data_IF_567719519734
#
_entry.id   IF_567719519734
#
_cell.length_a   1.000
_cell.length_b   1.000
_cell.length_c   1.000
_cell.angle_alpha   90.00
_cell.angle_beta   90.00
_cell.angle_gamma   90.00
#
_symmetry.space_group_name_H-M   'P 1'
#
loop_
_entity.id
_entity.type
_entity.pdbx_description
1 polymer ?
#
# COMPACT_ATOMS: atom_id res chain seq x y z
N UNK A 1 -20.32 -43.09 -1.56
CA UNK A 1 -20.51 -42.09 -2.67
C UNK A 1 -20.68 -40.75 -2.16
N UNK A 2 -21.57 -40.57 -0.96
CA UNK A 2 -22.44 -39.15 -0.68
C UNK A 2 -20.86 -38.58 0.18
N UNK A 3 -20.44 -39.52 0.80
CA UNK A 3 -18.66 -39.18 1.70
C UNK A 3 -17.81 -37.87 0.72
N UNK A 4 -17.53 -38.84 -0.42
CA UNK A 4 -16.46 -38.23 -1.17
C UNK A 4 -17.12 -36.97 -1.93
N UNK A 5 -18.39 -36.26 -2.20
CA UNK A 5 -18.74 -35.68 -2.75
C UNK A 5 -18.90 -34.67 -1.65
N UNK A 6 -19.20 -34.57 -0.22
CA UNK A 6 -19.46 -33.66 0.61
C UNK A 6 -17.83 -33.12 1.33
N UNK A 7 -16.51 -34.02 0.96
CA UNK A 7 -15.62 -33.32 1.12
C UNK A 7 -15.05 -32.77 0.14
N UNK A 8 -15.68 -32.94 -1.20
CA UNK A 8 -15.13 -32.42 -2.15
C UNK A 8 -15.45 -30.97 -1.96
N UNK A 9 -16.99 -31.10 -1.55
CA UNK A 9 -17.70 -29.66 -1.60
C UNK A 9 -17.40 -28.67 -0.46
N UNK A 10 -16.83 -29.35 0.73
CA UNK A 10 -16.14 -28.38 2.11
C UNK A 10 -14.87 -28.42 1.18
N UNK A 11 -13.96 -28.62 0.46
CA UNK A 11 -12.61 -28.18 0.11
C UNK A 11 -13.15 -27.07 -1.29
N UNK A 12 -13.60 -27.06 -1.98
CA UNK A 12 -14.04 -26.19 -3.04
C UNK A 12 -14.70 -24.95 -2.08
N UNK A 13 -15.40 -24.90 -1.34
CA UNK A 13 -15.56 -24.10 -0.51
C UNK A 13 -14.62 -23.28 0.63
N UNK A 14 -13.52 -23.99 1.10
CA UNK A 14 -12.47 -23.76 2.07
C UNK A 14 -11.79 -23.02 1.34
N UNK A 15 -11.69 -23.55 0.02
CA UNK A 15 -10.72 -22.59 -1.46
C UNK A 15 -10.82 -21.04 -1.59
N UNK A 16 -12.15 -21.42 -2.50
CA UNK A 16 -13.07 -20.28 -2.64
C UNK A 16 -12.94 -19.25 -1.34
N UNK A 17 -12.84 -19.31 0.28
CA UNK A 17 -13.36 -18.40 0.73
C UNK A 17 -11.83 -18.07 1.19
N UNK A 18 -11.03 -18.88 0.99
CA UNK A 18 -9.32 -18.35 0.80
C UNK A 18 -8.97 -17.49 0.20
N UNK A 19 -8.92 -17.54 -1.36
CA UNK A 19 -9.27 -16.63 -2.74
C UNK A 19 -9.74 -15.87 -1.91
N UNK A 20 -10.74 -15.56 -1.88
CA UNK A 20 -11.69 -13.94 -1.39
C UNK A 20 -11.06 -13.36 -0.21
N UNK A 21 -10.93 -13.83 0.99
CA UNK A 21 -9.72 -13.50 1.72
C UNK A 21 -8.92 -12.62 1.20
N UNK A 22 -7.74 -13.92 0.45
CA UNK A 22 -6.44 -13.27 -0.36
C UNK A 22 -6.57 -12.21 -0.99
N UNK A 23 -7.20 -12.10 -2.05
CA UNK A 23 -7.90 -10.78 -3.11
C UNK A 23 -8.39 -9.79 -2.42
N UNK A 24 -9.32 -9.98 -1.69
CA UNK A 24 -9.76 -8.74 -0.09
C UNK A 24 -8.33 -7.93 0.25
N UNK A 25 -7.85 -8.71 0.37
CA UNK A 25 -6.38 -8.17 1.21
C UNK A 25 -5.25 -7.65 0.58
N UNK A 26 -5.12 -7.81 -0.69
CA UNK A 26 -4.64 -7.26 -1.68
C UNK A 26 -5.43 -5.68 -1.62
N UNK A 27 -6.52 -6.24 -2.50
CA UNK A 27 -7.41 -4.64 -2.58
C UNK A 27 -7.58 -3.60 -1.65
N UNK A 28 -7.52 -4.26 -0.26
CA UNK A 28 -7.55 -3.35 1.04
C UNK A 28 -6.48 -2.84 0.63
N UNK A 29 -4.93 -2.66 0.36
CA UNK A 29 -3.90 -1.66 0.02
C UNK A 29 -4.42 -0.42 -0.48
N UNK A 30 -5.44 -0.32 -1.21
CA UNK A 30 -6.29 0.75 -1.91
C UNK A 30 -7.53 0.74 -1.45
N UNK A 31 -7.50 0.29 -0.16
CA UNK A 31 -9.25 0.68 0.49
C UNK A 31 -10.30 -0.36 -0.15
N UNK A 32 -10.33 -1.05 -0.96
CA UNK A 32 -10.86 -2.29 -2.01
C UNK A 32 -11.37 -3.13 -1.25
N UNK A 33 -12.20 -3.11 -0.62
CA UNK A 33 -12.73 -4.56 0.34
C UNK A 33 -13.48 -5.37 -1.00
N UNK A 34 -13.03 -6.10 -2.04
CA UNK A 34 -13.26 -6.44 -3.04
C UNK A 34 -12.17 -7.56 -3.57
N UNK A 35 -12.55 -9.10 -3.61
CA UNK A 35 -11.69 -9.86 -4.43
C UNK A 35 -11.35 -9.67 -5.64
N UNK A 36 -12.28 -9.49 -6.40
CA UNK A 36 -11.84 -8.89 -7.99
C UNK A 36 -10.91 -7.54 -7.97
N UNK A 37 -11.16 -6.67 -7.54
CA UNK A 37 -9.96 -5.80 -7.34
C UNK A 37 -8.65 -5.73 -6.67
N UNK A 38 -8.59 -6.79 -5.83
CA UNK A 38 -7.11 -7.32 -5.38
C UNK A 38 -7.00 -8.61 -6.35
N UNK A 39 -7.89 -8.88 -7.27
CA UNK A 39 -7.28 -9.78 -8.50
C UNK A 39 -6.74 -9.19 -9.23
N UNK A 40 -7.41 -7.85 -9.78
CA UNK A 40 -6.62 -7.23 -10.87
C UNK A 40 -5.41 -6.39 -10.35
N UNK A 41 -5.44 -6.09 -9.31
CA UNK A 41 -4.07 -5.37 -8.47
C UNK A 41 -2.87 -6.44 -8.68
N UNK A 42 -3.47 -7.67 -8.11
CA UNK A 42 -1.73 -8.72 -8.07
C UNK A 42 -2.00 -9.15 -9.64
N UNK A 43 -2.88 -9.18 -10.56
CA UNK A 43 -2.01 -9.23 -11.89
C UNK A 43 -1.41 -7.65 -12.61
N UNK A 44 -1.99 -6.75 -11.90
CA UNK A 44 -0.77 -5.67 -12.33
C UNK A 44 0.37 -5.66 -11.76
N UNK A 45 0.66 -6.26 -10.27
CA UNK A 45 2.30 -6.77 -9.96
C UNK A 45 2.47 -7.62 -10.25
N UNK A 46 1.63 -8.81 -10.82
CA UNK A 46 3.11 -9.65 -11.71
C UNK A 46 3.36 -9.79 -13.01
N UNK A 47 2.59 -8.17 -14.17
CA UNK A 47 2.95 -7.62 -15.16
C UNK A 47 4.31 -6.92 -14.57
N UNK A 48 4.48 -6.15 -13.91
CA UNK A 48 5.94 -5.68 -13.33
C UNK A 48 6.81 -6.64 -13.18
N UNK A 49 6.54 -7.66 -11.98
CA UNK A 49 7.81 -8.78 -10.98
C UNK A 49 6.77 -9.25 -11.14
N UNK A 50 7.12 -10.64 -11.39
CA UNK A 50 6.80 -11.93 -10.78
C UNK A 50 6.90 -12.16 -9.47
N UNK A 51 8.56 -12.22 -9.00
CA UNK A 51 8.94 -12.05 -7.74
C UNK A 51 8.25 -11.22 -6.97
N UNK A 52 7.88 -10.34 -6.81
CA UNK A 52 7.07 -9.27 -6.09
C UNK A 52 5.71 -9.83 -5.81
N UNK A 53 5.01 -10.53 -7.24
CA UNK A 53 4.01 -11.21 -6.85
C UNK A 53 3.45 -12.15 -6.05
N UNK A 54 4.58 -13.11 -6.10
CA UNK A 54 4.87 -14.21 -5.05
C UNK A 54 4.92 -14.13 -3.68
N UNK A 55 5.57 -12.95 -3.52
CA UNK A 55 5.94 -12.31 -2.01
C UNK A 55 4.85 -11.37 -1.56
N UNK A 56 4.32 -10.62 -2.40
CA UNK A 56 2.99 -10.02 -2.13
C UNK A 56 1.89 -11.36 -1.72
N UNK A 57 1.72 -12.17 -2.29
CA UNK A 57 1.08 -13.31 -2.06
C UNK A 57 1.34 -13.84 -0.45
N UNK A 58 2.67 -14.20 -0.75
CA UNK A 58 3.08 -15.08 0.59
C UNK A 58 3.46 -13.70 2.06
N UNK A 59 3.55 -12.83 1.78
CA UNK A 59 3.32 -12.00 2.86
C UNK A 59 1.68 -11.90 3.76
N UNK A 60 1.04 -11.52 2.62
CA UNK A 60 -0.58 -11.77 2.66
C UNK A 60 -1.03 -13.09 3.17
N UNK A 61 -1.10 -14.04 3.12
CA UNK A 61 -1.10 -15.66 3.68
C UNK A 61 -0.29 -15.40 5.44
N UNK A 62 1.19 -14.98 5.37
CA UNK A 62 1.70 -15.04 6.16
C UNK A 62 1.03 -14.35 7.50
N UNK A 63 0.54 -13.00 7.03
CA UNK A 63 -0.38 -12.23 7.82
C UNK A 63 -1.55 -12.61 8.28
N UNK A 64 -2.25 -13.04 7.28
CA UNK A 64 -3.39 -13.70 7.40
C UNK A 64 -3.45 -15.12 8.84
N UNK A 65 -2.94 -15.62 8.07
CA UNK A 65 -2.49 -17.04 9.16
C UNK A 65 -2.10 -16.41 10.88
N UNK A 66 -1.28 -14.99 11.04
CA UNK A 66 -0.72 -14.92 12.07
C UNK A 66 -2.11 -14.72 13.10
N UNK A 67 -2.95 -13.77 12.18
CA UNK A 67 -3.98 -13.09 12.50
C UNK A 67 -5.05 -14.46 13.03
N UNK A 68 -5.33 -15.44 11.94
CA UNK A 68 -6.10 -16.48 12.50
C UNK A 68 -5.57 -17.19 13.31
N UNK A 69 -4.24 -17.33 13.81
CA UNK A 69 -3.41 -18.34 15.62
C UNK A 69 -3.49 -17.61 16.45
N UNK A 70 -3.89 -16.09 16.22
CA UNK A 70 -3.61 -15.09 17.41
C UNK A 70 -5.35 -14.63 18.02
N UNK A 71 -5.96 -15.54 17.06
CA UNK A 71 -7.59 -15.64 17.14
C UNK A 71 -7.97 -14.07 17.37
N UNK A 72 -7.84 -13.07 15.98
CA UNK A 72 -8.25 -12.40 15.98
C UNK A 72 -10.00 -12.13 15.15
N UNK A 73 -10.53 -10.76 15.01
CA UNK A 73 -11.88 -11.41 15.05
C UNK A 73 -11.76 -11.45 13.44
N UNK A 74 -12.79 -12.78 13.44
CA UNK A 74 -12.94 -13.87 12.16
C UNK A 74 -13.82 -12.61 11.01
N UNK A 75 -14.17 -11.70 11.32
CA UNK A 75 -14.65 -10.48 10.79
C UNK A 75 -13.78 -9.77 9.50
N UNK A 76 -12.81 -9.42 10.51
CA UNK A 76 -11.33 -8.63 9.75
C UNK A 76 -10.91 -9.54 9.12
N UNK A 77 -10.78 -10.60 9.33
CA UNK A 77 -9.83 -11.60 8.55
C UNK A 77 -10.39 -11.79 7.49
N UNK A 78 -11.79 -11.66 7.32
CA UNK A 78 -12.83 -12.44 6.24
C UNK A 78 -12.58 -10.95 4.75
N UNK A 79 -12.69 -9.90 6.11
CA UNK A 79 -12.19 -8.40 4.94
C UNK A 79 -11.15 -8.15 4.69
N UNK A 80 -9.95 -9.04 4.58
CA UNK A 80 -9.02 -8.55 4.23
C UNK A 80 -7.56 -7.47 5.25
N UNK A 81 -8.41 -7.53 6.46
CA UNK A 81 -7.81 -6.02 7.41
C UNK A 81 -6.42 -6.41 7.53
N UNK A 82 -6.13 -7.74 7.83
CA UNK A 82 -4.71 -7.76 8.27
C UNK A 82 -3.66 -8.37 7.40
N UNK A 83 -4.17 -8.76 5.96
CA UNK A 83 -3.68 -9.62 5.45
C UNK A 83 -2.81 -8.41 4.21
N UNK A 84 -3.35 -6.78 4.02
CA UNK A 84 -2.87 -5.71 3.45
C UNK A 84 -1.58 -5.21 4.12
N UNK A 85 -1.67 -5.46 4.84
CA UNK A 85 -0.20 -4.73 5.28
C UNK A 85 1.09 -6.01 5.05
N UNK A 86 0.57 -7.38 5.06
CA UNK A 86 1.54 -8.49 4.72
C UNK A 86 1.91 -8.64 3.25
N UNK A 87 0.89 -8.10 2.45
CA UNK A 87 0.74 -8.11 0.95
C UNK A 87 1.81 -6.96 0.64
N UNK A 88 2.62 -6.00 1.68
CA UNK A 88 3.15 -4.59 1.17
C UNK A 88 4.55 -4.89 1.80
N UNK A 89 4.54 -5.79 2.78
CA UNK A 89 5.61 -6.31 3.56
C UNK A 89 6.58 -7.12 2.66
N UNK A 90 5.49 -8.23 1.78
CA UNK A 90 6.02 -8.74 0.82
C UNK A 90 6.85 -8.05 -0.75
N UNK A 91 5.95 -7.31 -1.12
CA UNK A 91 6.69 -6.38 -2.17
C UNK A 91 7.95 -5.79 -1.87
N UNK A 92 8.05 -5.16 -0.47
CA UNK A 92 9.06 -4.55 0.14
C UNK A 92 9.97 -5.17 0.21
N UNK A 93 9.88 -6.69 0.95
CA UNK A 93 11.11 -7.22 0.56
C UNK A 93 11.76 -7.79 -0.98
N UNK A 94 10.80 -7.61 -2.01
CA UNK A 94 11.34 -8.33 -3.03
C UNK A 94 11.98 -6.44 -3.72
N UNK A 95 11.66 -5.68 -3.05
CA UNK A 95 12.18 -4.37 -3.59
C UNK A 95 13.60 -3.78 -2.83
N UNK A 96 13.68 -4.31 -1.33
CA UNK A 96 14.70 -3.86 -0.81
C UNK A 96 15.70 -4.79 -0.34
N UNK A 97 15.58 -6.71 -0.79
CA UNK A 97 16.31 -7.30 -0.29
C UNK A 97 16.85 -8.84 -1.77
N UNK A 98 17.77 -8.86 -1.58
CA UNK A 98 17.99 -10.10 -2.57
C UNK A 98 17.28 -11.48 -1.80
N UNK A 99 16.49 -11.97 -3.27
CA UNK A 99 15.76 -13.17 -2.85
C UNK A 99 17.03 -14.32 -2.21
N UNK A 100 16.68 -14.97 -1.21
CA UNK A 100 17.36 -16.05 -0.46
C UNK A 100 16.67 -16.47 0.75
N UNK A 101 17.10 -17.66 0.95
CA UNK A 101 16.20 -18.11 2.54
C UNK A 101 16.27 -16.91 3.57
N UNK A 102 17.53 -16.34 4.08
CA UNK A 102 17.02 -15.35 4.80
C UNK A 102 16.30 -14.30 4.85
N UNK A 103 15.85 -14.12 3.15
CA UNK A 103 15.15 -12.91 3.11
C UNK A 103 13.32 -13.44 2.85
N UNK A 104 13.75 -14.76 3.33
CA UNK A 104 11.88 -15.83 3.12
C UNK A 104 11.56 -15.53 5.14
N UNK A 105 12.94 -15.85 5.86
CA UNK A 105 12.60 -16.03 6.86
C UNK A 105 12.36 -14.48 7.59
N UNK A 106 12.82 -13.34 6.87
CA UNK A 106 12.82 -11.90 6.98
C UNK A 106 11.13 -11.32 7.21
N UNK A 107 10.71 -12.06 5.35
CA UNK A 107 9.70 -11.70 5.00
C UNK A 107 8.27 -12.52 6.10
N UNK A 108 8.63 -13.76 6.85
CA UNK A 108 7.65 -14.31 7.62
C UNK A 108 8.02 -13.49 9.13
N UNK A 109 8.66 -13.14 9.21
CA UNK A 109 8.78 -12.31 10.84
C UNK A 109 8.51 -10.85 10.50
N UNK A 110 8.82 -10.57 9.58
CA UNK A 110 8.26 -8.60 9.29
C UNK A 110 6.90 -8.87 8.94
N UNK A 111 5.66 -9.35 8.29
CA UNK A 111 4.40 -9.58 7.57
C UNK A 111 3.61 -10.36 9.28
N UNK A 112 4.24 -11.50 9.98
CA UNK A 112 4.01 -11.34 11.34
C UNK A 112 3.81 -10.34 12.15
N UNK A 113 4.56 -9.62 12.25
CA UNK A 113 5.18 -8.38 13.08
C UNK A 113 3.72 -7.21 12.88
N UNK A 114 3.96 -6.90 11.21
CA UNK A 114 3.14 -6.02 10.72
C UNK A 114 1.48 -6.28 11.30
N UNK A 115 1.21 -7.79 11.64
CA UNK A 115 -0.19 -8.02 11.75
C UNK A 115 -0.27 -7.90 13.34
N UNK A 116 0.64 -8.31 13.89
CA UNK A 116 0.57 -7.54 16.03
C UNK A 116 0.13 -6.20 15.81
N UNK A 117 1.07 -5.32 14.86
CA UNK A 117 1.18 -4.03 15.38
C UNK A 117 -0.45 -3.55 14.39
N UNK A 118 -0.73 -3.81 13.47
CA UNK A 118 -2.43 -3.50 13.23
C UNK A 118 -3.27 -3.96 13.77
N UNK A 119 -3.24 -5.44 14.86
CA UNK A 119 -3.82 -5.56 16.30
C UNK A 119 -3.83 -4.50 17.23
N UNK A 120 -2.99 -3.78 17.24
CA UNK A 120 -2.37 -2.87 18.17
C UNK A 120 -3.21 -1.36 18.16
N UNK A 121 -2.71 -0.99 17.21
CA UNK A 121 -3.93 0.02 16.15
C UNK A 121 -5.09 -0.35 16.08
N UNK A 122 -5.65 -1.28 15.39
CA UNK A 122 -7.54 -1.59 15.65
C UNK A 122 -8.07 -1.40 17.02
N UNK A 123 -6.96 -1.70 18.31
CA UNK A 123 -7.27 -1.23 19.71
C UNK A 123 -7.79 0.00 19.93
N UNK A 124 -6.86 0.82 19.58
CA UNK A 124 -6.73 1.88 19.85
C UNK A 124 -8.02 3.02 19.63
N UNK A 125 -9.06 3.56 19.65
CA UNK A 125 -9.47 4.73 18.77
C UNK A 125 -9.15 5.68 18.33
N UNK A 126 -7.99 6.46 18.47
CA UNK A 126 -7.13 7.57 18.77
C UNK A 126 -7.38 7.85 17.36
N UNK A 127 -6.43 7.15 16.46
CA UNK A 127 -6.15 7.19 15.18
C UNK A 127 -6.32 6.03 14.40
N UNK A 128 -6.54 5.90 12.75
CA UNK A 128 -6.71 4.59 12.64
C UNK A 128 -5.18 3.88 12.27
N UNK A 129 -4.92 2.85 11.59
CA UNK A 129 -3.58 2.47 11.78
C UNK A 129 -3.16 2.67 9.83
N UNK A 130 -3.99 2.27 8.69
CA UNK A 130 -3.92 2.74 8.15
C UNK A 130 -2.64 1.63 7.81
N UNK A 131 -1.46 1.82 6.60
CA UNK A 131 -0.14 1.44 6.52
C UNK A 131 0.66 1.75 7.75
N UNK A 132 0.56 2.49 8.78
CA UNK A 132 1.76 3.07 9.84
C UNK A 132 1.91 1.01 10.61
N UNK A 133 1.22 -0.16 10.30
CA UNK A 133 1.95 -1.00 10.65
C UNK A 133 2.81 -1.65 9.64
N UNK A 134 2.73 -1.43 8.44
CA UNK A 134 3.39 -2.12 7.15
C UNK A 134 4.84 -1.11 7.27
N UNK A 135 4.63 -0.07 7.56
CA UNK A 135 6.09 1.33 7.89
C UNK A 135 6.83 0.82 8.83
N UNK A 136 6.25 0.64 9.85
CA UNK A 136 7.11 0.56 11.08
C UNK A 136 7.34 -1.39 11.30
N UNK A 137 7.13 -2.45 10.57
CA UNK A 137 7.57 -3.57 10.56
C UNK A 137 8.39 -3.56 8.82
N UNK A 138 8.64 -2.68 7.89
CA UNK A 138 9.59 -2.65 7.37
C UNK A 138 11.11 -1.95 7.46
N UNK A 139 10.74 -0.76 8.57
CA UNK A 139 11.83 0.52 8.99
C UNK A 139 12.46 -0.45 10.25
N UNK A 140 12.03 -0.89 11.00
CA UNK A 140 12.40 -2.23 11.37
C UNK A 140 13.32 -3.32 10.91
N UNK A 141 12.63 -4.25 9.89
CA UNK A 141 13.14 -5.03 8.79
C UNK A 141 15.03 -4.45 8.49
N UNK A 142 14.37 -3.25 7.93
CA UNK A 142 15.81 -2.37 7.18
C UNK A 142 17.00 -1.63 7.85
N UNK A 143 16.44 -1.49 9.18
CA UNK A 143 17.27 -1.71 9.99
C UNK A 143 17.92 -2.45 10.73
N UNK A 144 17.36 -3.98 11.12
CA UNK A 144 18.12 -4.86 11.43
C UNK A 144 18.95 -5.77 10.50
N UNK A 145 18.30 -5.43 9.19
CA UNK A 145 19.20 -5.81 8.11
C UNK A 145 20.28 -5.49 7.76
N UNK A 146 20.41 -4.06 7.95
CA UNK A 146 21.16 -3.14 7.42
C UNK A 146 22.94 -3.22 8.47
N UNK A 147 22.43 -3.52 9.84
CA UNK A 147 23.15 -3.64 11.29
C UNK A 147 23.54 -5.21 11.17
N UNK A 148 23.04 -6.02 10.81
CA UNK A 148 22.73 -7.38 10.80
C UNK A 148 23.45 -8.31 9.90
N UNK A 149 22.98 -8.04 9.16
CA UNK A 149 22.20 -8.99 7.50
C UNK A 149 22.65 -7.48 6.41
N UNK A 150 23.88 -7.46 6.45
CA UNK A 150 24.08 -6.03 5.11
C UNK A 150 23.77 -6.73 3.60
N UNK A 151 24.97 -8.32 3.94
CA UNK A 151 24.68 -9.16 2.30
C UNK A 151 22.80 -9.51 2.00
N UNK A 152 21.76 -8.86 2.85
CA UNK A 152 21.05 -9.30 2.00
C UNK A 152 20.14 -7.71 1.50
N UNK A 153 21.09 -6.58 1.45
CA UNK A 153 20.68 -5.55 0.63
C UNK A 153 21.44 -5.52 -0.76
N UNK A 154 20.50 -5.07 -1.63
CA UNK A 154 21.23 -5.20 -2.94
C UNK A 154 22.09 -3.96 -2.88
N UNK A 155 23.22 -4.09 -4.17
CA UNK A 155 24.00 -3.23 -4.28
C UNK A 155 23.84 -2.72 -5.18
N UNK A 156 24.04 -1.00 -4.82
CA UNK A 156 23.26 -0.02 -5.90
C UNK A 156 24.28 0.46 -6.64
N UNK A 157 23.47 0.30 -8.05
CA UNK A 157 24.48 0.39 -8.80
C UNK A 157 23.39 1.54 -10.02
N UNK A 158 22.85 2.58 -9.10
CA UNK A 158 21.70 3.35 -9.98
C UNK A 158 22.46 4.41 -10.78
N UNK A 159 22.61 4.26 -12.31
CA UNK A 159 22.72 5.74 -12.81
C UNK A 159 21.69 6.64 -12.86
N UNK A 160 21.80 7.77 -12.17
CA UNK A 160 20.36 8.41 -12.50
C UNK A 160 20.41 9.15 -13.52
N UNK A 161 19.92 8.83 -14.90
CA UNK A 161 19.69 9.72 -15.60
C UNK A 161 18.97 11.22 -15.76
N UNK A 162 19.70 11.97 -15.30
CA UNK A 162 19.05 13.34 -15.32
C UNK A 162 18.17 14.02 -16.20
N UNK A 163 18.34 13.70 -17.35
CA UNK A 163 17.98 14.27 -18.36
C UNK A 163 17.03 13.85 -19.45
N UNK A 164 15.90 13.50 -18.76
CA UNK A 164 14.67 13.13 -18.90
C UNK A 164 13.35 13.97 -18.74
N UNK A 165 12.77 14.31 -20.37
CA UNK A 165 11.31 15.44 -20.07
C UNK A 165 10.35 14.82 -19.25
N UNK A 166 9.80 15.70 -18.32
CA UNK A 166 8.41 14.80 -18.11
C UNK A 166 7.52 14.05 -19.08
N UNK A 167 6.87 12.80 -18.51
CA UNK A 167 5.77 12.27 -19.31
C UNK A 167 4.71 12.19 -18.52
N UNK A 168 4.01 13.02 -18.21
CA UNK A 168 2.58 13.19 -17.60
C UNK A 168 1.81 11.69 -17.24
N UNK A 169 1.73 11.31 -18.36
CA UNK A 169 0.82 10.08 -18.54
C UNK A 169 1.49 9.16 -17.44
N UNK A 170 3.11 8.65 -18.12
CA UNK A 170 3.65 7.80 -17.11
C UNK A 170 3.34 8.16 -15.55
N UNK A 171 4.00 9.79 -15.49
CA UNK A 171 3.76 10.31 -13.65
C UNK A 171 2.25 10.00 -13.12
N UNK A 172 1.53 9.80 -14.19
CA UNK A 172 -0.11 9.72 -13.66
C UNK A 172 -0.39 8.02 -13.34
N UNK A 173 0.30 7.55 -14.22
CA UNK A 173 -0.12 5.87 -14.01
C UNK A 173 0.75 5.52 -12.92
N UNK A 174 2.22 5.59 -12.75
CA UNK A 174 2.83 5.30 -12.21
C UNK A 174 2.62 5.62 -10.60
N UNK A 175 2.15 7.05 -10.24
CA UNK A 175 1.49 7.14 -9.17
C UNK A 175 0.97 6.18 -8.45
N UNK A 176 -0.23 5.52 -9.31
CA UNK A 176 -1.04 4.82 -8.96
C UNK A 176 -0.10 3.02 -8.78
N UNK A 177 0.64 2.73 -9.62
CA UNK A 177 1.31 1.72 -9.21
C UNK A 177 2.22 1.84 -7.93
N UNK A 178 2.70 3.04 -7.97
CA UNK A 178 3.79 3.01 -6.72
C UNK A 178 3.67 2.84 -5.16
N UNK A 179 1.80 2.76 -5.15
CA UNK A 179 0.88 2.50 -3.86
C UNK A 179 1.81 1.58 -3.30
N UNK A 180 1.73 0.07 -4.35
CA UNK A 180 2.15 -0.85 -4.11
C UNK A 180 4.14 -1.41 -4.70
N UNK A 181 4.39 -0.14 -4.83
CA UNK A 181 6.30 -0.22 -5.32
C UNK A 181 6.09 -0.78 -7.52
N UNK A 182 4.96 -0.10 -8.03
CA UNK A 182 5.03 -0.74 -9.27
C UNK A 182 5.14 0.23 -9.61
N UNK A 183 6.61 0.79 -10.18
CA UNK A 183 7.69 1.25 -10.92
C UNK A 183 7.41 1.39 -12.32
N UNK A 184 7.75 0.48 -12.47
CA UNK A 184 8.40 0.22 -13.85
C UNK A 184 7.56 -0.39 -15.15
N UNK A 185 6.24 0.05 -14.85
CA UNK A 185 5.21 -0.77 -16.18
C UNK A 185 4.29 0.25 -15.50
N UNK A 186 3.26 0.78 -16.87
CA UNK A 186 2.26 2.10 -16.67
C UNK A 186 1.47 0.87 -16.61
N UNK A 187 1.02 -0.13 -16.87
CA UNK A 187 0.33 -1.31 -17.08
C UNK A 187 -0.49 -1.48 -15.43
N UNK A 188 0.75 -1.59 -14.62
CA UNK A 188 0.07 -2.04 -13.42
C UNK A 188 -0.65 -0.94 -12.87
N UNK A 189 -0.27 0.01 -12.93
CA UNK A 189 -1.19 1.24 -12.39
C UNK A 189 -2.45 1.44 -13.09
N UNK A 190 -2.69 1.29 -14.78
CA UNK A 190 -4.24 0.79 -15.12
C UNK A 190 -4.85 -0.57 -14.55
N UNK A 191 -4.31 -1.56 -14.18
CA UNK A 191 -5.11 -2.76 -14.05
C UNK A 191 -5.28 -2.07 -12.59
N UNK A 192 -4.47 -1.26 -11.56
CA UNK A 192 -4.83 -0.39 -10.46
C UNK A 192 -5.97 0.41 -10.42
N UNK A 193 -6.20 1.13 -11.38
CA UNK A 193 -7.16 2.06 -11.44
C UNK A 193 -8.83 1.05 -11.92
N UNK A 194 -7.88 0.52 -12.76
CA UNK A 194 -9.49 -0.26 -13.34
C UNK A 194 -10.07 -1.31 -12.29
N UNK A 195 -9.02 -1.77 -11.30
CA UNK A 195 -9.87 -2.90 -9.66
C UNK A 195 -10.11 -2.04 -8.82
N UNK A 196 -9.71 -0.23 -8.74
CA UNK A 196 -10.45 0.20 -8.06
C UNK A 196 -12.17 0.59 -8.58
N UNK A 197 -11.84 1.00 -10.10
CA UNK A 197 -13.28 1.35 -10.72
C UNK A 197 -14.25 0.32 -10.60
N UNK A 198 -13.94 -1.05 -10.17
CA UNK A 198 -14.84 -2.30 -10.26
C UNK A 198 -15.38 -1.77 -8.68
N UNK A 199 -15.00 -1.79 -8.00
CA UNK A 199 -14.94 -1.63 -6.41
C UNK A 199 -15.99 -0.40 -6.45
N UNK A 200 -15.22 0.95 -7.30
CA UNK A 200 -16.05 2.09 -6.25
C UNK A 200 -15.76 3.56 -7.17
N UNK A 201 -16.71 3.65 -8.17
CA UNK A 201 -16.59 5.09 -8.84
C UNK A 201 -15.72 5.85 -8.08
N UNK A 202 -16.35 6.46 -7.13
CA UNK A 202 -15.99 7.16 -5.99
C UNK A 202 -14.48 7.25 -5.85
N UNK A 203 -13.71 6.17 -5.45
CA UNK A 203 -12.55 6.14 -5.17
C UNK A 203 -11.92 5.83 -6.46
N UNK A 204 -12.41 5.93 -7.52
CA UNK A 204 -11.86 6.21 -8.62
C UNK A 204 -11.38 7.84 -8.85
N UNK A 205 -12.19 8.40 -8.20
CA UNK A 205 -12.09 9.81 -8.90
C UNK A 205 -11.40 10.66 -7.72
N UNK A 206 -11.42 9.85 -7.14
CA UNK A 206 -10.25 10.40 -5.86
C UNK A 206 -8.45 9.77 -5.72
N UNK A 207 -8.79 8.73 -6.34
CA UNK A 207 -7.55 7.83 -7.15
C UNK A 207 -6.88 8.99 -8.19
N UNK A 208 -7.76 9.25 -8.96
CA UNK A 208 -7.40 10.02 -10.30
C UNK A 208 -6.85 11.86 -9.50
N UNK A 209 -7.48 12.34 -8.92
CA UNK A 209 -7.54 13.16 -8.40
C UNK A 209 -5.84 13.36 -7.17
N UNK A 210 -5.98 12.01 -6.62
CA UNK A 210 -4.47 12.19 -5.70
C UNK A 210 -3.31 11.52 -6.63
N UNK A 211 -3.50 11.39 -8.05
CA UNK A 211 -2.40 10.96 -8.88
C UNK A 211 -1.86 12.12 -9.40
N UNK A 212 -2.91 13.55 -9.66
CA UNK A 212 -2.82 14.34 -10.84
C UNK A 212 -2.35 15.54 -9.96
N UNK A 213 -3.20 16.11 -8.41
CA UNK A 213 -2.55 16.98 -7.60
C UNK A 213 -1.19 17.52 -7.67
N UNK A 214 -0.39 16.67 -6.94
CA UNK A 214 0.88 16.13 -6.91
C UNK A 214 2.04 16.85 -8.25
N UNK A 215 1.54 16.44 -9.10
CA UNK A 215 2.52 16.67 -10.70
C UNK A 215 2.55 18.31 -10.00
N UNK A 216 1.76 19.28 -10.04
CA UNK A 216 2.13 20.62 -10.42
C UNK A 216 2.64 21.31 -8.93
N UNK A 217 2.37 20.70 -8.02
CA UNK A 217 3.59 21.16 -6.74
C UNK A 217 5.16 20.45 -6.68
N UNK A 218 4.83 19.49 -7.06
CA UNK A 218 6.45 18.97 -7.53
C UNK A 218 7.51 19.22 -8.74
N UNK A 219 6.35 20.05 -9.80
CA UNK A 219 7.44 20.77 -10.93
C UNK A 219 7.68 22.45 -9.96
N UNK A 220 6.70 22.95 -9.07
CA UNK A 220 6.71 24.05 -8.71
C UNK A 220 8.12 24.03 -7.90
N UNK A 221 8.17 22.99 -7.31
CA UNK A 221 9.09 22.93 -5.80
C UNK A 221 10.59 22.14 -6.80
N UNK A 222 10.33 21.99 -8.16
CA UNK A 222 11.39 21.66 -8.96
C UNK A 222 12.67 20.70 -8.83
N UNK A 223 11.26 19.06 -8.86
CA UNK A 223 11.85 18.11 -8.29
C UNK A 223 12.11 17.36 -9.67
N UNK A 224 12.84 16.47 -9.23
CA UNK A 224 13.99 16.23 -10.94
C UNK A 224 12.58 15.31 -11.43
N UNK A 225 12.69 15.39 -13.14
CA UNK A 225 11.58 14.98 -13.74
C UNK A 225 11.76 13.20 -13.68
N UNK A 226 12.80 12.30 -13.37
CA UNK A 226 12.83 11.09 -12.83
C UNK A 226 12.08 10.69 -11.47
N UNK A 227 11.71 11.83 -10.56
CA UNK A 227 11.54 11.20 -9.75
C UNK A 227 9.73 11.39 -9.44
N UNK A 228 9.39 12.42 -10.62
CA UNK A 228 7.82 12.80 -11.20
C UNK A 228 7.65 11.63 -12.22
N UNK A 229 8.43 11.14 -13.20
CA UNK A 229 8.03 10.30 -14.21
C UNK A 229 7.72 8.32 -13.25
N UNK A 230 8.52 8.18 -12.29
CA UNK A 230 8.65 7.30 -11.25
C UNK A 230 7.09 7.12 -10.39
N UNK A 231 6.10 8.10 -11.06
CA UNK A 231 5.50 8.36 -9.64
C UNK A 231 5.38 8.52 -8.71
N UNK A 232 6.90 8.57 -7.93
CA UNK A 232 7.04 8.73 -6.31
C UNK A 232 6.39 10.08 -5.91
N UNK A 233 6.14 10.91 -6.40
CA UNK A 233 5.47 12.17 -5.92
C UNK A 233 4.07 12.10 -5.83
N UNK A 234 3.38 11.42 -6.75
CA UNK A 234 1.88 10.72 -6.46
C UNK A 234 1.67 9.76 -5.27
N UNK A 235 1.94 8.61 -5.35
CA UNK A 235 1.34 7.34 -4.44
C UNK A 235 0.97 7.75 -3.15
N UNK A 236 1.48 8.64 -2.55
CA UNK A 236 0.91 9.06 -0.56
C UNK A 236 -0.35 9.78 -1.27
N UNK A 237 -0.64 10.58 -2.27
CA UNK A 237 -1.35 11.46 -2.44
C UNK A 237 -2.59 10.74 -3.20
N UNK A 238 -2.69 9.11 -4.13
CA UNK A 238 -3.27 8.33 -3.77
C UNK A 238 -3.86 7.61 -2.57
N UNK A 239 -3.29 7.65 -1.79
CA UNK A 239 -4.12 7.09 -0.48
C UNK A 239 -4.49 8.34 0.10
N UNK A 240 -3.95 9.26 0.50
CA UNK A 240 -4.49 9.97 1.09
C UNK A 240 -5.87 10.82 0.45
N UNK A 241 -6.10 10.60 -0.81
CA UNK A 241 -7.37 11.13 -1.23
C UNK A 241 -8.81 10.39 -1.46
N UNK A 242 -7.75 8.65 -1.19
CA UNK A 242 -8.92 7.54 -1.41
C UNK A 242 -9.22 7.74 0.23
N UNK A 243 -8.54 8.02 1.28
CA UNK A 243 -9.09 7.59 3.06
C UNK A 243 -9.34 8.72 2.82
N UNK A 244 -9.56 10.07 2.94
CA UNK A 244 -10.34 11.28 2.81
C UNK A 244 -11.27 11.42 2.06
N UNK A 245 -11.65 10.88 1.19
CA UNK A 245 -12.77 11.38 0.11
C UNK A 245 -14.40 11.16 0.56
N UNK A 246 -15.12 11.72 0.49
CA UNK A 246 -16.21 11.22 0.80
C UNK A 246 -17.25 12.21 -0.43
N UNK A 247 -18.24 12.61 0.17
CA UNK A 247 -19.79 12.55 -0.83
C UNK A 247 -19.68 14.49 -1.08
N UNK A 248 -19.18 14.92 0.11
CA UNK A 248 -19.57 16.60 0.07
C UNK A 248 -18.55 16.92 -0.14
N UNK A 249 -18.89 18.58 -0.55
CA UNK A 249 -17.69 19.45 -0.82
C UNK A 249 -16.32 19.54 0.40
N UNK A 250 -16.57 19.81 1.90
CA UNK A 250 -15.64 19.05 2.47
C UNK A 250 -15.15 18.44 2.74
N UNK A 251 -15.21 17.25 2.27
CA UNK A 251 -14.67 15.97 2.13
C UNK A 251 -13.38 16.34 1.03
N UNK A 252 -14.00 16.80 -0.20
CA UNK A 252 -12.79 16.98 -1.08
C UNK A 252 -11.73 18.25 -0.81
N UNK A 253 -12.47 18.79 -0.55
CA UNK A 253 -11.25 19.60 0.16
C UNK A 253 -9.79 19.37 1.12
N UNK A 254 -10.58 18.54 2.05
CA UNK A 254 -9.54 17.88 2.91
C UNK A 254 -8.69 16.90 2.60
N UNK A 255 -9.10 16.16 1.82
CA UNK A 255 -8.93 14.81 0.91
C UNK A 255 -7.81 15.79 -0.08
N UNK A 256 -7.87 16.74 -0.61
CA UNK A 256 -6.62 17.89 -1.32
C UNK A 256 -5.66 18.32 -0.70
N UNK A 257 -6.38 18.79 0.64
CA UNK A 257 -5.31 19.30 1.21
C UNK A 257 -4.34 18.37 1.97
N UNK A 258 -4.77 16.92 2.18
CA UNK A 258 -3.84 15.91 2.89
C UNK A 258 -3.22 15.75 1.88
N UNK A 259 -3.29 15.54 0.20
CA UNK A 259 -2.78 15.04 -0.86
C UNK A 259 -1.77 16.61 -1.21
N UNK A 260 -1.44 17.77 -0.57
CA UNK A 260 -0.71 18.36 -1.07
C UNK A 260 0.52 18.39 0.20
N UNK A 261 -0.26 18.09 1.34
CA UNK A 261 0.42 18.13 2.25
C UNK A 261 1.36 16.95 2.44
N UNK A 262 1.01 15.59 1.82
CA UNK A 262 1.62 13.92 1.95
C UNK A 262 2.88 14.28 0.98
N UNK A 263 2.45 14.93 -0.49
CA UNK A 263 3.51 15.50 -1.81
C UNK A 263 4.65 16.26 -0.71
N UNK A 264 4.35 17.16 0.02
CA UNK A 264 5.36 17.97 0.22
C UNK A 264 6.33 17.24 1.36
N UNK A 265 5.59 15.95 2.24
CA UNK A 265 6.28 15.41 3.29
C UNK A 265 7.21 14.21 2.67
N UNK A 266 6.68 13.83 1.45
CA UNK A 266 7.72 13.03 0.37
C UNK A 266 8.40 13.51 0.39
N UNK A 267 8.64 14.82 -0.51
CA UNK A 267 9.83 15.34 -0.92
C UNK A 267 11.00 16.39 -0.06
N UNK A 268 10.45 16.05 1.28
CA UNK A 268 11.15 16.69 2.37
C UNK A 268 11.84 15.31 2.79
N UNK A 269 11.09 14.24 3.24
CA UNK A 269 11.69 12.98 3.30
C UNK A 269 12.45 12.16 2.18
N UNK A 270 12.59 12.68 1.24
CA UNK A 270 13.41 12.50 0.36
C UNK A 270 14.40 13.08 -0.02
N UNK A 271 14.51 14.42 0.21
CA UNK A 271 15.68 15.41 0.56
C UNK A 271 16.50 15.15 1.69
N UNK A 272 16.02 14.21 3.01
CA UNK A 272 16.79 14.42 3.75
C UNK A 272 17.39 12.69 3.94
N UNK A 273 17.23 12.41 2.55
CA UNK A 273 17.70 10.52 2.54
C UNK A 273 16.92 9.26 2.87
N UNK A 274 15.80 9.81 3.16
CA UNK A 274 14.90 8.96 4.46
C UNK A 274 13.81 7.75 3.25
N UNK A 275 13.99 7.14 3.48
CA UNK A 275 13.18 5.99 3.04
C UNK A 275 11.70 6.16 3.23
N UNK A 276 10.93 6.86 2.99
CA UNK A 276 9.61 7.51 3.38
C UNK A 276 8.16 6.39 3.17
N UNK A 277 8.35 5.45 2.42
CA UNK A 277 7.08 4.24 2.27
C UNK A 277 5.92 5.35 2.07
N UNK A 278 5.03 4.72 3.12
CA UNK A 278 3.82 5.63 2.68
C UNK A 278 3.49 5.86 4.35
N UNK A 279 4.49 6.76 4.70
CA UNK A 279 5.03 7.28 6.18
C UNK A 279 4.11 8.96 6.17
N UNK A 280 4.28 9.49 4.48
CA UNK A 280 4.14 10.69 4.53
C UNK A 280 2.05 10.58 4.22
N UNK A 281 1.64 9.72 3.78
CA UNK A 281 0.15 9.55 3.62
C UNK A 281 -0.31 9.37 5.36
N UNK A 282 0.39 7.99 5.96
CA UNK A 282 -0.25 8.20 7.08
C UNK A 282 -0.45 9.44 8.12
N UNK A 283 1.02 10.09 8.14
CA UNK A 283 0.81 11.35 8.60
C UNK A 283 0.19 12.48 8.66
N UNK A 284 -0.01 12.81 7.11
CA UNK A 284 -0.87 13.46 6.60
C UNK A 284 -2.29 13.31 6.96
N UNK A 285 -2.83 12.45 6.61
CA UNK A 285 -4.38 11.80 6.92
C UNK A 285 -5.03 12.04 9.00
N UNK A 286 -3.70 11.69 9.70
CA UNK A 286 -3.91 11.78 11.10
C UNK A 286 -3.76 13.27 11.56
N UNK A 287 -2.79 14.06 10.71
CA UNK A 287 -3.34 15.22 11.13
C UNK A 287 -4.20 16.06 10.30
N UNK A 288 -5.02 15.60 9.16
CA UNK A 288 -6.10 16.16 8.84
C UNK A 288 -7.48 15.87 10.30
N UNK A 289 -7.65 14.45 10.24
CA UNK A 289 -8.04 14.32 11.26
C UNK A 289 -8.15 14.69 12.40
N UNK A 290 -6.98 14.88 12.79
CA UNK A 290 -7.04 15.61 14.58
C UNK A 290 -7.71 17.01 14.14
N UNK A 291 -7.02 17.55 12.94
CA UNK A 291 -7.44 19.70 13.05
C UNK A 291 -9.29 19.15 13.07
N UNK A 292 -9.56 18.24 11.80
CA UNK A 292 -11.33 18.22 12.27
C UNK A 292 -11.95 17.99 13.57
N UNK A 293 -10.99 16.78 14.23
CA UNK A 293 -11.98 16.56 16.04
C UNK A 293 -11.80 18.18 15.96
N UNK A 294 -10.64 19.18 16.59
CA UNK A 294 -10.67 20.85 17.00
C UNK A 294 -11.98 20.83 16.58
N UNK A 295 -11.89 21.40 15.37
CA UNK A 295 -12.88 22.10 14.74
C UNK A 295 -14.40 21.59 14.78
N UNK A 296 -14.41 20.38 15.57
CA UNK A 296 -15.60 19.86 15.25
C UNK A 296 -16.38 20.22 16.88
N UNK A 297 -15.35 20.26 17.64
CA UNK A 297 -15.53 20.38 19.67
C UNK A 297 -15.60 21.81 19.62
N UNK A 298 -15.00 23.06 18.75
CA UNK A 298 -15.13 24.25 19.06
C UNK A 298 -16.33 24.98 18.61
N UNK A 299 -16.88 24.09 17.58
CA UNK A 299 -18.54 24.52 17.03
C UNK A 299 -19.70 23.44 17.81
N UNK A 300 -19.43 22.95 18.85
CA UNK A 300 -20.02 22.43 20.36
C UNK A 300 -20.76 23.45 21.53
#
# INVERSE_FOLDING_TARGET
MSSFYQLIFYVMVFIHNLLLILGRGIGQVMFQNNALSGLLMLIGIFLNSWQMGMLAVCGNIISTLTAYFSVYKRNDIKNGLYGFNGTLVGIAVGVFLQLSVGSLIVLTIASALSTWIAYFFSRQRLLPGFTAPFILAVWGMLGVCSWLISDLLPVSDTVIDTTQNINYFQAFCLSIGQVMFQGNTVLAGLFFLIGILISSRKATLYTILGALLPIPLAILLEVDATNLNTGLMGYNGVLCAIALGGTTWKSGVWAGCSVLLSTALQILGMGLGIITLTAPFVISVWIIIMIQKVMRTQNK
#
